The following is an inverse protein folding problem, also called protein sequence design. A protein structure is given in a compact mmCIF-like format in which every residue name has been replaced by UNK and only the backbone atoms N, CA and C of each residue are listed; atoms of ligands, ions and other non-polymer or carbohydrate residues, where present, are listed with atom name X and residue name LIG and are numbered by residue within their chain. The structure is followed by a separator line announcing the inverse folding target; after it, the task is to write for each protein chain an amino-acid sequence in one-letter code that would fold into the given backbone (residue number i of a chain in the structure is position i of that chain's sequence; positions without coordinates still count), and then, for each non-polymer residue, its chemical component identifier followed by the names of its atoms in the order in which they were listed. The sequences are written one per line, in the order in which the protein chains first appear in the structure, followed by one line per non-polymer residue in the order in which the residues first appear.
data_IF_677603066401
#
_entry.id   IF_677603066401
#
_cell.length_a   1.000
_cell.length_b   1.000
_cell.length_c   1.000
_cell.angle_alpha   90.00
_cell.angle_beta   90.00
_cell.angle_gamma   90.00
#
_symmetry.space_group_name_H-M   'P 1'
#
loop_
_entity.id
_entity.type
_entity.pdbx_description
1 polymer ?
#
# COMPACT_ATOMS: atom_id res chain seq x y z
N UNK A 1 -36.53 5.22 1.35
CA UNK A 1 -36.22 3.82 0.23
C UNK A 1 -35.38 4.61 -1.45
N UNK A 2 -36.13 5.59 -1.91
CA UNK A 2 -35.23 6.19 -3.11
C UNK A 2 -34.01 6.03 -3.29
N UNK A 3 -33.53 6.99 -2.21
CA UNK A 3 -32.00 7.09 -2.28
C UNK A 3 -30.98 6.36 -1.78
N UNK A 4 -31.25 4.99 -1.20
CA UNK A 4 -30.44 3.77 -0.95
C UNK A 4 -30.85 3.21 -2.50
N UNK A 5 -31.84 2.99 -3.30
CA UNK A 5 -31.57 1.96 -4.42
C UNK A 5 -30.79 2.96 -5.31
N UNK A 6 -30.68 4.36 -5.38
CA UNK A 6 -29.66 5.00 -6.08
C UNK A 6 -28.45 4.54 -6.02
N UNK A 7 -28.05 4.55 -4.74
CA UNK A 7 -26.75 4.14 -4.13
C UNK A 7 -26.08 2.56 -4.82
N UNK A 8 -27.12 1.78 -4.71
CA UNK A 8 -26.37 0.32 -5.03
C UNK A 8 -26.50 0.35 -6.53
N UNK A 9 -27.56 1.45 -7.32
CA UNK A 9 -27.21 1.09 -8.42
C UNK A 9 -26.30 1.77 -9.49
N UNK A 10 -25.42 2.15 -8.10
CA UNK A 10 -23.86 2.61 -8.79
C UNK A 10 -22.94 2.08 -8.83
N UNK A 11 -21.82 1.40 -9.69
CA UNK A 11 -21.38 0.31 -10.11
C UNK A 11 -19.64 0.82 -9.62
N UNK A 12 -19.44 2.05 -8.97
CA UNK A 12 -18.20 2.30 -8.58
C UNK A 12 -18.35 1.47 -6.89
N UNK A 13 -19.82 1.39 -6.19
CA UNK A 13 -20.01 0.99 -4.41
C UNK A 13 -19.05 -0.61 -4.62
N UNK A 14 -19.27 -1.47 -6.42
CA UNK A 14 -18.97 -2.84 -5.88
C UNK A 14 -17.48 -2.50 -6.35
N UNK A 15 -16.39 -1.96 -7.05
CA UNK A 15 -14.77 -1.60 -6.30
C UNK A 15 -14.58 -0.98 -4.66
N UNK A 16 -15.29 -0.36 -4.43
CA UNK A 16 -15.01 0.00 -2.71
C UNK A 16 -15.60 -1.08 -1.67
N UNK A 17 -16.68 -2.01 -2.01
CA UNK A 17 -16.99 -3.33 -1.26
C UNK A 17 -15.68 -3.99 -1.69
N UNK A 18 -15.39 -4.62 -3.10
CA UNK A 18 -14.26 -5.70 -3.01
C UNK A 18 -12.94 -5.06 -2.30
N UNK A 19 -12.92 -3.79 -2.32
CA UNK A 19 -11.50 -2.96 -1.51
C UNK A 19 -11.56 -3.58 -0.01
N UNK A 20 -12.74 -3.34 0.11
CA UNK A 20 -12.99 -3.72 1.89
C UNK A 20 -12.68 -4.78 2.32
N UNK A 21 -13.03 -5.56 1.18
CA UNK A 21 -13.65 -7.37 1.86
C UNK A 21 -11.36 -7.89 1.76
N UNK A 22 -11.36 -7.23 0.46
CA UNK A 22 -9.38 -7.04 0.78
C UNK A 22 -8.49 -6.65 2.02
N UNK A 23 -9.06 -5.39 2.47
CA UNK A 23 -8.76 -4.93 3.61
C UNK A 23 -8.90 -5.51 4.79
N UNK A 24 -9.48 -6.46 4.89
CA UNK A 24 -10.41 -7.22 6.18
C UNK A 24 -8.68 -7.50 6.97
N UNK A 25 -7.79 -8.49 6.00
CA UNK A 25 -7.26 -9.28 6.88
C UNK A 25 -5.97 -7.85 7.28
N UNK A 26 -5.62 -6.85 6.40
CA UNK A 26 -4.79 -5.67 7.40
C UNK A 26 -5.04 -4.94 8.70
N UNK A 27 -6.63 -5.39 8.90
CA UNK A 27 -7.44 -5.03 9.87
C UNK A 27 -7.02 -6.09 11.19
N UNK A 28 -6.48 -7.20 11.24
CA UNK A 28 -6.30 -7.89 12.03
C UNK A 28 -5.44 -8.04 12.82
N UNK A 29 -5.24 -7.64 14.42
CA UNK A 29 -3.86 -7.22 15.20
C UNK A 29 -2.90 -8.41 14.79
N UNK A 30 -1.56 -7.87 15.21
CA UNK A 30 -0.29 -8.58 14.42
C UNK A 30 0.04 -8.70 13.42
N UNK A 31 0.77 -9.37 12.82
CA UNK A 31 1.83 -9.98 11.77
C UNK A 31 1.50 -11.17 11.19
N UNK A 32 1.07 -11.13 9.85
CA UNK A 32 0.71 -12.79 8.64
C UNK A 32 1.92 -12.59 8.27
N UNK A 33 1.90 -13.64 7.76
CA UNK A 33 3.18 -14.18 6.90
C UNK A 33 2.60 -13.43 5.28
N UNK A 34 3.35 -13.44 4.70
CA UNK A 34 3.12 -12.96 3.13
C UNK A 34 4.61 -13.36 2.82
N UNK A 35 4.62 -13.14 0.93
CA UNK A 35 6.09 -14.02 0.11
C UNK A 35 7.05 -13.25 0.64
N UNK A 36 7.46 -12.17 1.38
CA UNK A 36 8.56 -11.18 1.40
C UNK A 36 8.50 -10.67 3.27
N UNK A 37 8.93 -11.52 3.71
CA UNK A 37 8.44 -11.04 5.25
C UNK A 37 9.69 -10.07 5.56
N UNK A 38 10.83 -9.77 4.93
CA UNK A 38 12.19 -8.86 5.28
C UNK A 38 11.22 -7.43 4.87
N UNK A 39 10.59 -6.80 4.33
CA UNK A 39 10.03 -5.51 4.08
C UNK A 39 9.30 -4.85 5.49
N UNK A 40 9.25 -5.46 6.49
CA UNK A 40 9.20 -4.63 7.99
C UNK A 40 10.82 -4.47 8.54
N UNK A 41 11.92 -5.45 8.22
CA UNK A 41 13.06 -4.70 8.77
C UNK A 41 13.19 -3.69 7.18
N UNK A 42 12.77 -3.67 6.07
CA UNK A 42 12.98 -2.18 5.29
C UNK A 42 12.48 -1.15 5.93
N UNK A 43 11.43 -1.39 6.74
CA UNK A 43 10.16 0.36 7.31
C UNK A 43 11.26 0.47 8.36
N UNK A 44 12.14 -0.50 8.96
CA UNK A 44 13.14 -0.11 10.03
C UNK A 44 14.07 0.90 9.76
N UNK A 45 14.76 0.38 8.61
CA UNK A 45 16.12 0.37 7.98
C UNK A 45 16.07 2.14 7.42
N UNK A 46 14.19 1.74 6.73
CA UNK A 46 14.09 3.31 5.96
C UNK A 46 14.15 4.59 7.30
N UNK A 47 14.07 4.03 8.82
CA UNK A 47 13.61 5.34 9.65
C UNK A 47 15.05 5.29 10.45
N UNK A 48 15.49 4.27 10.59
CA UNK A 48 16.97 4.21 11.12
C UNK A 48 18.08 5.27 9.57
N UNK A 49 17.78 5.00 8.64
CA UNK A 49 18.63 5.76 7.56
C UNK A 49 18.73 7.23 7.36
N UNK A 50 17.02 7.84 7.59
CA UNK A 50 16.70 8.97 7.90
C UNK A 50 17.24 9.60 8.98
N UNK A 51 17.19 9.41 10.18
CA UNK A 51 17.89 9.81 11.00
C UNK A 51 19.41 9.60 11.09
N UNK A 52 19.92 9.03 10.87
CA UNK A 52 21.59 8.80 11.00
C UNK A 52 21.79 9.62 9.38
N UNK A 53 21.31 9.48 8.48
CA UNK A 53 22.03 10.40 6.79
C UNK A 53 20.66 11.02 6.68
N UNK A 54 19.77 11.74 7.23
CA UNK A 54 18.78 12.71 6.89
C UNK A 54 18.55 12.18 5.66
N UNK A 55 17.33 13.17 4.89
CA UNK A 55 16.95 13.21 3.34
C UNK A 55 16.97 13.44 2.52
N UNK A 56 17.47 12.98 0.91
CA UNK A 56 17.11 11.53 0.88
C UNK A 56 18.02 10.49 1.36
N UNK A 57 17.75 9.72 2.40
CA UNK A 57 18.47 8.48 3.23
C UNK A 57 18.79 7.68 1.26
N UNK A 58 20.26 7.38 1.52
CA UNK A 58 20.77 6.20 0.43
C UNK A 58 21.38 4.89 1.09
N UNK A 59 22.02 5.31 2.55
CA UNK A 59 22.77 4.40 3.23
C UNK A 59 21.94 3.69 4.55
N UNK A 60 22.16 2.71 4.04
CA UNK A 60 21.48 1.68 5.55
C UNK A 60 22.69 1.88 6.85
N UNK A 61 22.60 1.98 7.67
CA UNK A 61 23.38 1.81 8.47
C UNK A 61 23.80 0.38 9.22
N UNK A 62 22.86 -0.29 9.62
CA UNK A 62 22.92 -1.44 10.17
C UNK A 62 23.17 -2.90 9.23
N UNK A 63 22.98 -2.94 7.95
CA UNK A 63 23.42 -3.86 6.97
C UNK A 63 24.60 -4.15 7.13
N UNK A 64 25.15 -5.33 6.45
CA UNK A 64 26.50 -5.94 6.40
C UNK A 64 27.36 -5.83 7.75
N UNK A 65 26.33 -6.31 8.87
CA UNK A 65 27.06 -6.33 10.42
C UNK A 65 27.38 -4.82 11.00
N UNK A 66 26.93 -3.86 10.53
CA UNK A 66 27.27 -2.69 10.65
C UNK A 66 28.15 -2.01 9.99
N UNK A 67 28.63 -2.68 9.26
CA UNK A 67 29.41 -1.89 7.88
C UNK A 67 28.77 -1.16 7.03
N UNK A 68 27.18 -0.90 6.91
CA UNK A 68 26.59 -0.63 6.09
C UNK A 68 26.31 -0.76 4.62
N UNK A 69 25.28 0.07 4.06
CA UNK A 69 25.25 -0.58 2.36
C UNK A 69 24.31 0.49 1.49
N UNK A 70 24.55 1.05 0.42
CA UNK A 70 23.90 2.17 -0.36
C UNK A 70 22.87 1.45 -1.15
N UNK A 71 21.67 0.40 0.26
CA UNK A 71 20.83 0.00 -0.46
C UNK A 71 19.70 0.63 -1.00
N UNK A 72 19.51 2.32 -0.51
CA UNK A 72 18.03 3.09 -1.16
C UNK A 72 18.57 3.83 -2.83
N UNK A 73 20.14 3.40 -3.18
CA UNK A 73 20.49 3.53 -4.54
C UNK A 73 20.06 2.71 -5.64
N UNK A 74 19.85 1.61 -5.29
CA UNK A 74 19.38 0.75 -5.97
C UNK A 74 18.13 -0.02 -5.77
N UNK A 75 17.18 0.26 -4.58
CA UNK A 75 16.04 -0.24 -4.28
C UNK A 75 15.15 0.98 -4.29
N UNK A 76 13.92 0.95 -4.58
CA UNK A 76 12.86 1.24 -4.37
C UNK A 76 12.31 1.77 -3.14
N UNK A 77 12.19 3.03 -2.61
CA UNK A 77 12.08 3.39 -1.53
C UNK A 77 10.75 4.15 -1.44
N UNK A 78 9.70 4.55 -2.21
CA UNK A 78 8.48 4.54 -2.02
C UNK A 78 7.31 4.16 -0.99
N UNK A 79 7.84 3.14 -1.30
CA UNK A 79 6.53 2.02 -0.46
C UNK A 79 6.87 2.53 1.24
N UNK A 80 7.99 2.26 1.40
CA UNK A 80 8.59 2.45 2.83
C UNK A 80 8.74 3.74 3.05
N UNK A 81 8.83 4.98 2.32
CA UNK A 81 8.50 6.21 2.90
C UNK A 81 7.28 6.36 3.10
N UNK A 82 6.35 6.01 2.47
CA UNK A 82 4.69 6.12 2.93
C UNK A 82 4.31 5.25 4.21
N UNK A 83 5.29 3.93 4.72
CA UNK A 83 5.08 3.29 5.84
C UNK A 83 5.97 4.09 7.23
N UNK A 84 7.05 4.86 6.69
CA UNK A 84 7.53 5.35 7.58
C UNK A 84 6.68 6.59 8.30
N UNK A 85 5.99 7.18 6.89
CA UNK A 85 4.85 8.30 7.54
C UNK A 85 3.93 7.86 8.89
N UNK A 86 2.98 6.66 8.88
CA UNK A 86 2.58 6.03 9.19
C UNK A 86 2.80 5.46 10.65
N UNK A 87 4.16 5.19 10.69
CA UNK A 87 5.50 5.08 12.07
C UNK A 87 4.96 6.42 12.52
N UNK A 88 5.59 7.53 12.05
CA UNK A 88 5.63 9.37 12.89
C UNK A 88 4.74 9.11 13.13
N UNK A 89 2.83 8.98 12.17
CA UNK A 89 1.95 9.29 12.74
C UNK A 89 1.16 8.54 14.28
N UNK A 90 2.53 7.79 14.42
CA UNK A 90 1.65 6.88 15.65
C UNK A 90 1.33 5.55 15.87
N UNK A 91 1.79 4.81 14.61
CA UNK A 91 1.48 3.28 14.62
C UNK A 91 2.54 2.88 15.21
N UNK A 92 2.73 1.30 15.59
CA UNK A 92 3.28 0.26 15.33
C UNK A 92 4.13 0.15 14.18
N UNK A 93 4.93 -0.42 13.76
CA UNK A 93 5.96 -0.90 12.35
C UNK A 93 5.23 -1.58 11.74
N UNK A 94 4.80 -2.47 12.40
CA UNK A 94 4.04 -3.75 12.05
C UNK A 94 2.95 -3.40 10.92
N UNK A 95 1.87 -2.51 11.90
CA UNK A 95 0.69 -1.93 11.51
C UNK A 95 0.98 -0.46 10.52
N UNK A 96 2.31 0.14 10.26
CA UNK A 96 2.69 1.26 9.71
C UNK A 96 2.71 0.46 8.03
N UNK A 97 3.34 -0.83 7.66
CA UNK A 97 3.32 -1.62 6.92
C UNK A 97 2.23 -2.21 6.71
N UNK A 98 1.17 -2.32 6.83
CA UNK A 98 -0.27 -3.19 6.78
C UNK A 98 -0.75 -1.79 6.10
N UNK A 99 -0.75 -0.53 6.90
CA UNK A 99 -1.70 0.79 5.93
C UNK A 99 -1.07 0.82 4.90
N UNK A 100 0.44 0.94 5.00
CA UNK A 100 0.54 1.02 3.70
C UNK A 100 0.53 0.05 2.31
N UNK A 101 0.21 -0.94 2.76
CA UNK A 101 -0.35 -1.95 1.92
C UNK A 101 -1.34 -1.72 1.04
N UNK A 102 -2.46 -1.19 2.17
CA UNK A 102 -3.52 -0.84 2.11
C UNK A 102 -3.58 0.22 1.13
N UNK A 103 -3.19 0.90 1.61
CA UNK A 103 -3.35 2.19 0.91
C UNK A 103 -2.96 1.99 -0.64
N UNK A 104 -1.78 1.12 -0.86
CA UNK A 104 -1.40 0.78 -2.17
C UNK A 104 -2.76 0.35 -3.21
N UNK A 105 -3.47 -0.48 -2.56
CA UNK A 105 -5.01 -1.26 -2.43
C UNK A 105 -5.95 -0.22 -3.49
N UNK A 106 -5.81 0.42 -1.98
CA UNK A 106 -6.92 1.73 -2.52
C UNK A 106 -6.75 2.47 -3.68
N UNK A 107 -5.26 3.09 -3.55
CA UNK A 107 -5.08 3.48 -4.78
C UNK A 107 -4.91 2.96 -6.15
N UNK A 108 -4.28 2.01 -6.25
CA UNK A 108 -4.38 1.09 -7.38
C UNK A 108 -6.29 0.88 -7.95
N UNK A 109 -6.70 0.16 -6.77
CA UNK A 109 -8.29 0.53 -7.13
C UNK A 109 -8.97 1.69 -7.80
N UNK A 110 -8.57 2.87 -7.06
CA UNK A 110 -8.95 4.08 -7.44
C UNK A 110 -8.48 4.91 -8.91
N UNK A 111 -7.06 4.78 -9.16
CA UNK A 111 -6.24 4.90 -9.99
C UNK A 111 -6.53 4.58 -11.32
N UNK A 112 -6.71 3.28 -11.36
CA UNK A 112 -6.82 2.32 -12.76
C UNK A 112 -8.39 2.66 -12.75
N UNK A 113 -9.46 2.66 -12.17
CA UNK A 113 -10.93 3.01 -12.44
C UNK A 113 -10.54 4.75 -13.03
N UNK A 114 -10.09 5.82 -12.44
CA UNK A 114 -9.85 6.87 -13.22
C UNK A 114 -9.30 6.67 -14.89
N UNK A 115 -8.34 5.95 -14.82
CA UNK A 115 -7.23 6.00 -15.91
C UNK A 115 -8.86 4.59 -16.88
N UNK A 116 -9.20 3.87 -16.65
CA UNK A 116 -10.37 3.25 -17.49
C UNK A 116 -11.46 4.49 -18.18
N UNK A 117 -11.74 5.28 -17.39
CA UNK A 117 -13.22 6.18 -17.21
C UNK A 117 -13.18 7.11 -18.73
N UNK A 118 -11.92 7.25 -19.08
CA UNK A 118 -11.19 8.23 -20.10
C UNK A 118 -11.39 7.40 -21.35
N UNK A 119 -11.11 5.91 -21.10
CA UNK A 119 -11.32 5.08 -22.18
C UNK A 119 -12.35 4.29 -22.51
N UNK A 120 -13.11 3.59 -21.74
CA UNK A 120 -14.55 2.81 -21.85
C UNK A 120 -15.32 3.49 -21.46
N UNK A 121 -16.79 2.47 -21.06
CA UNK A 121 -18.01 2.81 -20.46
C UNK A 121 -17.78 2.95 -18.90
N UNK A 122 -18.58 3.53 -17.92
CA UNK A 122 -18.67 3.53 -16.17
C UNK A 122 -18.53 2.30 -15.95
N UNK A 123 -18.97 1.08 -16.40
CA UNK A 123 -19.40 -0.24 -15.97
C UNK A 123 -18.23 -1.11 -16.27
N UNK A 124 -17.54 -0.76 -17.90
CA UNK A 124 -16.44 -1.68 -18.07
C UNK A 124 -15.77 -1.15 -17.42
N UNK A 125 -15.18 -0.36 -17.29
CA UNK A 125 -13.92 0.81 -15.90
C UNK A 125 -14.04 0.01 -14.89
N UNK A 126 -15.45 -0.29 -14.57
CA UNK A 126 -15.15 -0.86 -12.38
C UNK A 126 -15.35 -2.13 -12.88
N UNK A 127 -15.33 -3.48 -14.02
CA UNK A 127 -15.06 -4.47 -14.29
C UNK A 127 -13.56 -4.71 -14.28
N UNK A 128 -12.80 -4.02 -15.21
CA UNK A 128 -11.05 -3.51 -15.57
C UNK A 128 -10.91 -3.40 -14.26
N UNK A 129 -11.36 -2.35 -13.31
CA UNK A 129 -10.72 -1.53 -11.90
C UNK A 129 -10.34 -3.34 -11.03
N UNK A 130 -11.88 -4.37 -11.05
CA UNK A 130 -11.76 -5.34 -10.57
C UNK A 130 -11.12 -6.74 -10.82
N UNK A 131 -11.21 -6.65 -11.89
CA UNK A 131 -9.79 -8.17 -12.33
C UNK A 131 -8.22 -7.18 -12.08
N UNK A 132 -7.76 -6.17 -12.22
CA UNK A 132 -7.16 -5.49 -12.43
C UNK A 132 -6.49 -5.59 -10.22
N UNK A 133 -7.40 -5.45 -9.57
CA UNK A 133 -6.94 -5.58 -7.98
C UNK A 133 -7.34 -6.82 -7.40
N UNK A 134 -8.07 -7.75 -8.45
CA UNK A 134 -7.73 -9.76 -8.03
C UNK A 134 -6.81 -10.27 -8.65
N UNK A 135 -6.35 -9.37 -9.81
CA UNK A 135 -4.74 -10.56 -10.35
C UNK A 135 -4.07 -11.00 -9.26
N UNK A 136 -3.96 -12.01 -9.40
CA UNK A 136 -2.68 -12.50 -8.43
C UNK A 136 -1.63 -12.09 -9.65
N UNK A 137 -0.22 -11.96 -8.93
CA UNK A 137 1.32 -11.57 -9.54
C UNK A 137 1.74 -13.09 -9.87
#
# INVERSE_FOLDING_TARGET
MARLKNLFSNPIILIWIVVLVILIPILKPGFFSFHDETHIIDVYQMIRSLEVSGFPPRFVPDFNFGLGHPYYNFYYHLPFYIATLFYYLGLSMTDSYKYMLGFAVILSAAGFYLFLRNHVSKTSAVFGSLIYILSPY
#
